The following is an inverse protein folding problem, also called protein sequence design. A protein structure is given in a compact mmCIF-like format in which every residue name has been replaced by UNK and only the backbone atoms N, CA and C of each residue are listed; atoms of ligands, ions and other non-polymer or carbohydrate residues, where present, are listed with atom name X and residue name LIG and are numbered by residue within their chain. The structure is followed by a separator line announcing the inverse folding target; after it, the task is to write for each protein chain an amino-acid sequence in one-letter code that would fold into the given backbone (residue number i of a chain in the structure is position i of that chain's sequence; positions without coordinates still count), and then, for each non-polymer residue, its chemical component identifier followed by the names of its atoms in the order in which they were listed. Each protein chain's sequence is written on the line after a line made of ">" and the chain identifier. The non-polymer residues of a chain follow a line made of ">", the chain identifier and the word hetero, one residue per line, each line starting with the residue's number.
data_IF_583175992824
#
_entry.id   IF_583175992824
#
_cell.length_a   1.000
_cell.length_b   1.000
_cell.length_c   1.000
_cell.angle_alpha   90.00
_cell.angle_beta   90.00
_cell.angle_gamma   90.00
#
_symmetry.space_group_name_H-M   'P 1'
#
loop_
_entity.id
_entity.type
_entity.pdbx_description
1 polymer ?
#
# COMPACT_ATOMS: atom_id res chain seq x y z
N UNK A 1 -27.15 32.76 -25.68
CA UNK A 1 -26.44 31.46 -25.51
C UNK A 1 -25.40 31.68 -24.25
N UNK A 2 -25.23 30.71 -22.78
CA UNK A 2 -24.26 30.53 -22.07
C UNK A 2 -23.25 29.53 -21.95
N UNK A 3 -22.40 29.60 -21.25
CA UNK A 3 -21.29 29.07 -21.63
C UNK A 3 -21.11 27.36 -20.71
N UNK A 4 -21.39 26.74 -21.52
CA UNK A 4 -21.22 25.31 -20.07
C UNK A 4 -20.04 25.19 -19.68
N UNK A 5 -19.25 25.73 -19.43
CA UNK A 5 -17.74 26.09 -18.31
C UNK A 5 -18.79 27.16 -17.47
N UNK A 6 -19.27 28.07 -17.86
CA UNK A 6 -19.66 29.04 -16.69
C UNK A 6 -19.47 28.63 -15.10
N UNK A 7 -19.67 27.46 -14.88
CA UNK A 7 -19.73 26.95 -13.01
C UNK A 7 -18.10 26.58 -12.76
N UNK A 8 -17.64 26.39 -13.85
CA UNK A 8 -16.15 25.66 -14.10
C UNK A 8 -15.06 26.90 -13.62
N UNK A 9 -15.57 27.87 -14.58
CA UNK A 9 -14.71 29.28 -14.42
C UNK A 9 -15.12 29.60 -12.79
N UNK A 10 -16.42 29.57 -12.70
CA UNK A 10 -16.33 30.76 -11.44
C UNK A 10 -15.88 30.02 -10.24
N UNK A 11 -15.76 28.40 -9.90
CA UNK A 11 -15.33 27.72 -9.12
C UNK A 11 -14.07 28.10 -8.69
N UNK A 12 -12.75 27.87 -10.37
CA UNK A 12 -11.88 27.79 -10.18
C UNK A 12 -11.29 29.24 -10.38
N UNK A 13 -11.73 30.43 -10.30
CA UNK A 13 -11.60 31.82 -9.73
C UNK A 13 -11.60 31.93 -8.21
N UNK A 14 -12.45 31.25 -7.83
CA UNK A 14 -12.10 31.62 -6.66
C UNK A 14 -11.16 30.55 -5.42
N UNK A 15 -11.01 29.58 -6.15
CA UNK A 15 -9.74 28.37 -5.29
C UNK A 15 -8.80 29.08 -5.10
N UNK A 16 -7.98 28.47 -4.26
CA UNK A 16 -6.68 29.16 -4.14
C UNK A 16 -6.20 30.89 -3.87
N UNK A 17 -7.47 31.46 -3.91
CA UNK A 17 -7.60 32.84 -3.18
C UNK A 17 -7.24 33.35 -1.87
N UNK A 18 -6.65 33.78 -1.28
CA UNK A 18 -6.15 34.54 0.05
C UNK A 18 -5.90 35.89 0.18
N UNK A 19 -6.46 36.88 0.74
CA UNK A 19 -6.22 38.29 1.00
C UNK A 19 -4.81 38.69 0.74
N UNK A 20 -4.09 37.64 1.92
CA UNK A 20 -2.12 38.08 1.80
C UNK A 20 -1.38 37.36 0.75
N UNK A 21 -2.26 36.62 -0.20
CA UNK A 21 -1.15 35.82 -0.89
C UNK A 21 0.16 36.22 -1.27
N UNK A 22 -0.10 37.52 -2.13
CA UNK A 22 0.72 38.25 -2.80
C UNK A 22 1.65 39.04 -2.45
N UNK A 23 1.30 40.22 -1.37
CA UNK A 23 2.00 40.74 -0.64
C UNK A 23 2.21 40.65 1.13
N UNK A 24 1.61 39.03 1.42
CA UNK A 24 1.59 39.54 2.87
C UNK A 24 1.10 39.92 3.84
N UNK A 25 1.11 40.19 4.99
CA UNK A 25 0.41 40.86 5.74
C UNK A 25 0.73 42.58 6.10
N UNK A 26 0.50 43.49 5.81
CA UNK A 26 1.17 44.52 6.38
C UNK A 26 2.21 44.68 7.43
N UNK A 27 3.69 45.37 8.04
CA UNK A 27 4.18 44.89 9.03
C UNK A 27 3.52 46.34 9.90
N UNK A 28 2.84 46.63 10.80
CA UNK A 28 2.09 46.92 11.48
C UNK A 28 2.01 46.44 12.14
N UNK A 29 2.73 47.09 13.78
CA UNK A 29 3.53 46.52 15.23
C UNK A 29 1.78 46.27 15.07
N UNK A 30 1.97 44.95 15.95
CA UNK A 30 0.18 43.84 16.15
C UNK A 30 0.58 44.72 17.61
N UNK A 31 -1.09 44.31 18.73
CA UNK A 31 -0.68 44.11 19.87
C UNK A 31 -0.17 42.93 20.09
N UNK A 32 0.40 42.41 21.13
CA UNK A 32 0.92 41.21 21.43
C UNK A 32 -0.19 40.68 21.89
N UNK A 33 -0.05 39.69 21.73
CA UNK A 33 -1.06 38.13 21.68
C UNK A 33 -1.29 38.14 23.19
N UNK A 34 -2.55 38.42 23.64
CA UNK A 34 -3.10 38.37 24.76
C UNK A 34 -3.58 36.77 25.13
N UNK A 35 -3.77 36.04 24.08
CA UNK A 35 -4.17 34.77 24.58
C UNK A 35 -3.27 33.92 23.83
N UNK A 36 -2.56 32.80 24.61
CA UNK A 36 -1.84 32.06 24.44
C UNK A 36 -2.32 30.87 24.06
N UNK A 37 -1.94 30.16 22.87
CA UNK A 37 -2.49 28.92 22.32
C UNK A 37 -2.66 27.56 23.30
N UNK A 38 -3.77 27.41 24.49
CA UNK A 38 -4.32 26.53 24.53
C UNK A 38 -4.25 25.16 23.78
N UNK A 39 -4.15 24.16 25.29
CA UNK A 39 -3.71 22.94 24.51
C UNK A 39 -5.61 22.34 24.11
N UNK A 40 -5.11 21.83 22.53
CA UNK A 40 -6.13 21.21 22.01
C UNK A 40 -7.03 22.31 20.93
N UNK A 41 -6.47 23.73 21.18
CA UNK A 41 -7.22 25.24 20.84
C UNK A 41 -7.11 24.74 18.88
N UNK A 42 -6.56 23.93 18.63
CA UNK A 42 -6.76 23.91 17.11
C UNK A 42 -6.81 22.56 16.66
N UNK A 43 -7.70 21.58 17.55
CA UNK A 43 -8.24 20.05 17.43
C UNK A 43 -9.71 20.03 16.11
N UNK A 44 -8.97 19.68 15.32
CA UNK A 44 -9.76 19.33 13.86
C UNK A 44 -11.09 18.27 14.42
N UNK A 45 -12.44 18.74 14.30
CA UNK A 45 -13.61 17.60 15.05
C UNK A 45 -13.45 16.88 13.99
N UNK A 46 -13.36 15.50 14.21
CA UNK A 46 -13.52 14.56 13.41
C UNK A 46 -14.57 14.30 13.21
N UNK A 47 -15.45 14.23 12.00
CA UNK A 47 -17.07 14.09 11.88
C UNK A 47 -17.02 12.22 12.10
N UNK A 48 -18.03 12.00 13.31
CA UNK A 48 -18.04 10.44 12.92
C UNK A 48 -18.33 10.01 11.95
N UNK A 49 -17.41 8.96 11.33
CA UNK A 49 -18.30 8.73 9.76
C UNK A 49 -18.87 6.97 9.66
N UNK A 50 -20.30 7.20 9.62
CA UNK A 50 -20.66 5.91 9.32
C UNK A 50 -20.74 5.32 8.62
N UNK A 51 -20.36 4.34 8.80
CA UNK A 51 -19.79 3.49 7.06
C UNK A 51 -20.85 3.06 6.95
N UNK A 52 -20.82 3.98 5.43
CA UNK A 52 -21.82 3.75 4.14
C UNK A 52 -21.26 2.76 3.27
N UNK A 53 -22.15 1.67 3.13
CA UNK A 53 -21.91 0.84 2.13
C UNK A 53 -22.49 0.98 1.11
N UNK A 54 -21.06 0.96 -0.30
CA UNK A 54 -21.18 1.53 -1.30
C UNK A 54 -22.04 0.26 -2.19
N UNK A 55 -22.94 0.96 -2.55
CA UNK A 55 -23.76 -0.27 -3.29
C UNK A 55 -23.62 0.05 -4.97
N UNK A 56 -23.27 -0.85 -5.68
CA UNK A 56 -23.02 0.05 -7.16
C UNK A 56 -24.42 -0.41 -7.81
N UNK A 57 -24.96 0.23 -8.73
CA UNK A 57 -26.17 0.46 -9.14
C UNK A 57 -26.39 -0.63 -9.98
N UNK A 58 -27.15 -1.87 -9.89
CA UNK A 58 -27.30 -2.94 -10.65
C UNK A 58 -26.89 -4.32 -10.28
N UNK A 59 -26.26 -4.19 -9.12
CA UNK A 59 -25.88 -5.33 -8.16
C UNK A 59 -26.69 -6.42 -7.95
N UNK A 60 -26.62 -7.73 -8.30
CA UNK A 60 -27.84 -8.54 -7.61
C UNK A 60 -27.37 -8.65 -6.01
N UNK A 61 -27.78 -8.11 -5.07
CA UNK A 61 -27.56 -7.83 -3.74
C UNK A 61 -27.63 -10.06 -3.15
N UNK A 62 -28.89 -10.42 -3.99
CA UNK A 62 -29.45 -11.96 -3.03
C UNK A 62 -28.33 -12.77 -3.88
N UNK A 63 -27.72 -12.98 -3.06
CA UNK A 63 -27.20 -15.00 -2.72
C UNK A 63 -28.29 -15.87 -3.73
N UNK A 64 -27.64 -16.94 -4.40
CA UNK A 64 -28.65 -18.07 -4.79
C UNK A 64 -28.79 -18.62 -3.77
N UNK A 65 -30.37 -19.32 -4.28
CA UNK A 65 -30.63 -20.10 -3.59
C UNK A 65 -29.80 -21.45 -2.77
N UNK A 66 -29.31 -21.36 -2.05
CA UNK A 66 -28.61 -22.51 -1.56
C UNK A 66 -29.38 -24.22 -1.23
N UNK A 67 -29.51 -25.00 -1.86
CA UNK A 67 -29.85 -26.21 -1.34
C UNK A 67 -29.00 -26.97 -0.46
N UNK A 68 -29.25 -27.51 0.05
CA UNK A 68 -28.66 -28.57 1.14
C UNK A 68 -28.52 -30.14 0.23
N UNK A 69 -27.43 -30.13 -0.27
CA UNK A 69 -27.11 -31.72 -1.05
C UNK A 69 -27.27 -32.58 -0.09
N UNK A 70 -28.35 -33.80 -0.34
CA UNK A 70 -28.50 -34.83 0.23
C UNK A 70 -27.63 -35.67 0.02
N UNK A 71 -27.01 -36.05 0.45
CA UNK A 71 -25.90 -37.30 0.65
C UNK A 71 -25.52 -37.47 -1.11
N UNK A 72 -24.39 -36.91 -1.38
CA UNK A 72 -23.38 -37.29 -2.36
C UNK A 72 -22.61 -38.26 -1.65
N UNK A 73 -23.17 -39.72 -1.44
CA UNK A 73 -22.15 -40.75 -1.08
C UNK A 73 -20.85 -40.99 -2.23
N UNK A 74 -20.73 -39.73 -2.67
CA UNK A 74 -19.18 -39.87 -3.58
C UNK A 74 -18.33 -39.62 -2.32
N UNK A 75 -17.28 -41.06 -2.68
CA UNK A 75 -16.25 -41.13 -2.17
C UNK A 75 -15.48 -39.86 -1.94
N UNK A 76 -15.41 -38.42 -1.20
CA UNK A 76 -14.57 -37.62 -0.84
C UNK A 76 -14.14 -38.61 0.21
N UNK A 77 -12.80 -39.05 -0.39
CA UNK A 77 -11.65 -39.25 0.16
C UNK A 77 -11.69 -38.59 1.51
N UNK A 78 -11.95 -39.23 2.39
CA UNK A 78 -11.75 -38.96 3.69
C UNK A 78 -10.24 -38.04 4.21
N UNK A 79 -10.48 -36.93 3.40
CA UNK A 79 -8.88 -36.36 3.33
C UNK A 79 -8.90 -35.92 5.08
N UNK A 80 -7.70 -37.63 5.32
CA UNK A 80 -7.69 -37.74 6.31
C UNK A 80 -6.97 -36.34 6.48
N UNK A 81 -7.54 -35.90 7.86
CA UNK A 81 -6.97 -33.94 8.47
C UNK A 81 -5.40 -34.74 9.28
N UNK A 82 -4.95 -34.24 8.13
CA UNK A 82 -3.32 -34.66 8.20
C UNK A 82 -3.41 -33.59 9.88
N UNK A 83 -3.09 -34.86 10.83
CA UNK A 83 -2.40 -33.83 12.15
C UNK A 83 -1.40 -33.21 12.02
N UNK A 84 -0.91 -32.96 11.04
CA UNK A 84 0.49 -32.43 10.67
C UNK A 84 0.10 -31.00 11.56
N UNK A 85 1.33 -31.62 12.50
CA UNK A 85 1.40 -30.08 13.67
C UNK A 85 2.54 -29.34 12.90
N UNK A 86 2.25 -27.91 11.92
CA UNK A 86 2.82 -26.93 11.16
C UNK A 86 3.73 -26.61 12.21
N UNK A 87 3.41 -26.54 13.51
CA UNK A 87 4.63 -25.99 13.93
C UNK A 87 5.64 -26.34 14.25
N UNK A 88 6.16 -27.99 14.59
CA UNK A 88 6.55 -28.98 14.43
C UNK A 88 7.46 -29.27 13.12
N UNK A 89 6.92 -29.31 11.92
CA UNK A 89 7.08 -29.28 10.87
C UNK A 89 8.02 -28.00 10.09
N UNK A 90 7.47 -26.97 10.54
CA UNK A 90 8.34 -25.40 10.57
C UNK A 90 9.47 -25.48 11.19
N UNK A 91 9.59 -26.24 12.53
CA UNK A 91 11.18 -26.08 13.12
C UNK A 91 12.08 -27.41 12.47
N UNK A 92 11.59 -28.29 12.48
CA UNK A 92 12.39 -29.49 11.46
C UNK A 92 12.57 -28.69 10.16
N UNK A 93 12.01 -27.77 9.26
CA UNK A 93 12.16 -27.10 8.29
C UNK A 93 12.97 -26.11 8.01
N UNK A 94 13.10 -25.11 9.54
CA UNK A 94 14.40 -24.29 9.53
C UNK A 94 15.49 -24.77 10.25
N UNK A 95 15.63 -26.04 10.89
CA UNK A 95 16.75 -26.46 11.50
C UNK A 95 17.39 -27.26 10.23
N UNK A 96 17.01 -28.08 9.38
CA UNK A 96 17.50 -28.47 7.94
C UNK A 96 17.86 -27.60 6.95
N UNK A 97 17.51 -26.47 6.68
CA UNK A 97 17.83 -25.49 5.87
C UNK A 97 18.90 -24.96 6.37
N UNK A 98 20.07 -25.14 5.64
CA UNK A 98 21.36 -24.32 5.18
C UNK A 98 21.54 -22.71 5.23
N UNK A 99 22.60 -22.16 5.77
CA UNK A 99 22.29 -20.83 5.73
C UNK A 99 22.73 -20.48 4.01
N UNK A 100 21.74 -19.38 3.57
CA UNK A 100 22.51 -18.94 2.49
C UNK A 100 24.15 -18.61 1.92
N UNK A 101 24.42 -19.00 0.95
CA UNK A 101 25.71 -18.96 0.55
C UNK A 101 26.06 -17.24 0.52
N UNK A 102 27.07 -16.88 0.60
CA UNK A 102 27.38 -15.12 0.57
C UNK A 102 27.40 -15.29 -0.69
N UNK A 103 27.10 -14.58 -1.83
CA UNK A 103 27.46 -14.51 -3.15
C UNK A 103 28.76 -13.57 -3.33
N UNK A 104 29.23 -13.49 -4.19
CA UNK A 104 30.61 -13.11 -4.30
C UNK A 104 30.51 -11.56 -4.97
N UNK A 105 30.60 -10.49 -4.53
CA UNK A 105 30.57 -9.36 -5.67
C UNK A 105 32.16 -8.49 -5.54
N UNK A 106 32.25 -7.99 -6.94
CA UNK A 106 33.80 -7.18 -6.94
C UNK A 106 33.03 -5.71 -7.17
N UNK A 107 34.35 -4.69 -6.79
CA UNK A 107 33.82 -3.32 -6.48
C UNK A 107 34.67 -2.45 -7.12
N UNK A 108 34.18 -1.96 -8.42
CA UNK A 108 34.69 -1.28 -9.30
C UNK A 108 35.59 0.10 -8.96
N UNK A 109 34.07 0.76 -8.21
CA UNK A 109 34.44 2.27 -7.78
C UNK A 109 34.89 2.61 -5.95
N UNK A 110 35.25 3.74 -6.00
CA UNK A 110 34.92 4.15 -4.45
C UNK A 110 34.17 4.57 -4.19
N UNK A 111 33.07 5.00 -5.16
CA UNK A 111 31.60 5.05 -4.70
C UNK A 111 30.87 4.44 -4.03
N UNK A 112 31.02 2.79 -4.59
CA UNK A 112 30.22 1.64 -3.93
C UNK A 112 29.70 0.68 -5.23
N UNK A 113 30.22 0.80 -6.31
CA UNK A 113 29.67 0.43 -7.56
C UNK A 113 29.89 -1.25 -7.27
N UNK A 114 28.83 -2.01 -7.05
CA UNK A 114 29.19 -3.21 -7.22
C UNK A 114 28.24 -4.01 -8.27
N UNK A 115 29.05 -5.59 -8.86
CA UNK A 115 28.66 -6.78 -9.63
C UNK A 115 28.90 -7.57 -9.31
N UNK A 116 28.01 -8.75 -9.40
CA UNK A 116 28.58 -10.16 -8.83
C UNK A 116 29.61 -10.73 -9.68
N UNK A 117 30.38 -11.26 -8.99
CA UNK A 117 31.61 -12.18 -9.61
C UNK A 117 31.76 -13.03 -10.52
N UNK A 118 30.68 -13.81 -10.10
CA UNK A 118 30.21 -14.73 -11.47
C UNK A 118 29.07 -14.09 -11.71
N UNK A 119 28.92 -14.02 -13.05
CA UNK A 119 27.94 -13.74 -13.81
C UNK A 119 26.48 -14.42 -13.63
N UNK A 120 25.14 -14.17 -13.30
CA UNK A 120 24.28 -15.50 -13.28
C UNK A 120 23.68 -16.10 -14.46
N UNK A 121 24.91 -16.53 -15.46
CA UNK A 121 24.54 -17.36 -16.75
C UNK A 121 23.94 -17.06 -17.78
N UNK A 122 24.36 -15.63 -18.38
CA UNK A 122 24.69 -15.43 -19.66
C UNK A 122 25.75 -15.07 -19.88
N UNK A 123 26.77 -15.44 -19.36
CA UNK A 123 28.22 -15.78 -20.31
C UNK A 123 28.63 -17.20 -20.70
N UNK A 124 29.05 -16.60 -22.15
CA UNK A 124 29.30 -18.01 -22.77
C UNK A 124 30.31 -18.77 -22.72
N UNK A 125 30.46 -20.14 -22.66
CA UNK A 125 31.28 -21.58 -22.28
C UNK A 125 32.45 -21.19 -23.12
N UNK A 126 32.53 -20.44 -23.89
CA UNK A 126 34.30 -20.87 -25.02
C UNK A 126 35.56 -20.30 -24.70
N UNK A 127 35.72 -20.31 -23.26
CA UNK A 127 37.03 -20.32 -22.42
C UNK A 127 37.59 -21.80 -22.11
N UNK A 128 36.67 -22.81 -21.97
CA UNK A 128 37.22 -24.25 -21.88
C UNK A 128 37.59 -25.03 -23.57
N UNK A 129 38.47 -23.99 -23.88
CA UNK A 129 39.45 -24.93 -25.15
C UNK A 129 40.46 -24.85 -24.86
N UNK A 130 40.90 -25.54 -24.41
CA UNK A 130 42.66 -26.00 -24.24
C UNK A 130 42.74 -27.14 -24.45
#
# INVERSE_FOLDING_TARGET
>A
YISKFRNSVRSASVIGKSPHKTLGVPNVPLKPPTEFLRKRSRSEVRRDVKHKHYHIPGYQHKLPSWEKVKGASGNVDEDKQDKRDFQKRNIEQVKSQEPLKPRMYYVDDRRGSSYPLVPSGLYPLYRDTK
#
